data_IF_471902987050
#
_entry.id   IF_471902987050
#
_cell.length_a   1.000
_cell.length_b   1.000
_cell.length_c   1.000
_cell.angle_alpha   90.00
_cell.angle_beta   90.00
_cell.angle_gamma   90.00
#
_symmetry.space_group_name_H-M   'P 1'
#
loop_
_entity.id
_entity.type
_entity.pdbx_description
1 polymer ?
#
# COMPACT_ATOMS: atom_id res chain seq x y z
N UNK A 1 7.63 -9.33 -10.28
CA UNK A 1 8.91 -9.04 -9.68
C UNK A 1 9.36 -10.36 -9.26
N UNK A 2 10.82 -10.09 -9.55
CA UNK A 2 11.50 -12.03 -9.11
C UNK A 2 11.66 -11.45 -7.63
N UNK A 3 12.10 -12.15 -6.61
CA UNK A 3 11.65 -12.05 -5.11
C UNK A 3 13.18 -13.43 -4.61
N UNK A 4 13.71 -13.02 -3.62
CA UNK A 4 14.49 -14.35 -2.95
C UNK A 4 13.91 -15.47 -3.59
N UNK A 5 14.69 -16.38 -3.64
CA UNK A 5 14.15 -17.82 -3.70
C UNK A 5 13.49 -17.96 -5.00
N UNK A 6 13.76 -16.98 -5.99
CA UNK A 6 13.36 -17.29 -7.60
C UNK A 6 11.66 -17.07 -7.55
N UNK A 7 11.30 -16.76 -6.06
CA UNK A 7 9.46 -16.20 -6.22
C UNK A 7 9.27 -15.13 -7.20
N UNK A 8 8.51 -15.31 -8.02
CA UNK A 8 7.45 -14.42 -8.49
C UNK A 8 6.23 -13.79 -7.67
N UNK A 9 6.50 -12.33 -8.01
CA UNK A 9 5.33 -11.72 -7.27
C UNK A 9 4.73 -10.64 -8.24
N UNK A 10 3.29 -11.34 -8.32
CA UNK A 10 2.38 -10.58 -8.91
C UNK A 10 1.63 -9.94 -8.54
N UNK A 11 1.07 -8.85 -8.21
CA UNK A 11 -0.08 -7.81 -7.59
C UNK A 11 -0.41 -6.93 -8.48
N UNK A 12 -1.38 -7.16 -7.94
CA UNK A 12 -3.06 -6.70 -8.87
C UNK A 12 -4.15 -5.79 -8.31
N UNK A 13 -4.07 -4.36 -8.53
CA UNK A 13 -5.01 -3.91 -7.90
C UNK A 13 -6.51 -4.15 -7.59
N UNK A 14 -7.27 -4.35 -7.16
CA UNK A 14 -8.67 -4.93 -6.92
C UNK A 14 -10.06 -4.38 -6.24
N UNK A 15 -9.09 -3.50 -5.91
CA UNK A 15 -9.78 -2.22 -5.79
C UNK A 15 -9.20 -0.70 -5.09
N UNK A 16 -9.85 0.22 -5.31
CA UNK A 16 -9.47 1.69 -5.37
C UNK A 16 -10.68 2.88 -4.87
N UNK A 17 -10.60 3.51 -3.76
CA UNK A 17 -11.80 4.77 -3.62
C UNK A 17 -10.36 6.10 -3.37
N UNK A 18 -10.87 6.89 -3.51
CA UNK A 18 -10.79 8.45 -2.89
C UNK A 18 -12.02 9.12 -2.55
N UNK A 19 -10.55 10.17 -1.43
CA UNK A 19 -12.16 10.90 -0.76
C UNK A 19 -11.23 12.41 -0.84
N UNK A 20 -12.02 13.18 -1.36
CA UNK A 20 -11.51 14.40 -1.54
C UNK A 20 -11.97 15.31 0.11
N UNK A 21 -10.97 16.04 0.57
CA UNK A 21 -11.39 16.57 1.58
C UNK A 21 -11.31 17.81 1.76
N UNK A 22 -10.33 18.69 1.15
CA UNK A 22 -10.33 19.93 1.07
C UNK A 22 -9.53 20.29 -0.21
N UNK A 23 -8.89 21.40 -0.36
CA UNK A 23 -8.19 21.45 -1.63
C UNK A 23 -7.11 20.71 -1.73
N UNK A 24 -5.98 20.87 -0.87
CA UNK A 24 -5.04 20.43 -0.60
C UNK A 24 -5.01 18.95 0.17
N UNK A 25 -5.91 18.57 0.90
CA UNK A 25 -5.89 17.53 1.21
C UNK A 25 -6.78 16.04 0.73
N UNK A 26 -6.35 15.37 0.52
CA UNK A 26 -7.29 13.85 -0.35
C UNK A 26 -6.50 12.46 0.55
N UNK A 27 -7.47 11.60 0.33
CA UNK A 27 -7.15 10.25 1.42
C UNK A 27 -7.74 9.27 0.09
N UNK A 28 -6.59 8.62 0.10
CA UNK A 28 -6.51 7.06 -0.99
C UNK A 28 -6.42 5.61 -0.27
N UNK A 29 -7.53 4.92 -0.86
CA UNK A 29 -7.82 3.53 -0.05
C UNK A 29 -7.20 2.75 -1.68
N UNK A 30 -6.26 1.87 -1.57
CA UNK A 30 -6.40 0.86 -2.65
C UNK A 30 -6.05 -0.64 -2.07
N UNK A 31 -7.07 -1.82 -2.21
CA UNK A 31 -7.18 -2.97 -2.07
C UNK A 31 -5.97 -3.78 -3.43
N UNK A 32 -5.00 -4.45 -2.67
CA UNK A 32 -4.08 -5.01 -3.43
C UNK A 32 -4.45 -6.50 -3.48
N UNK A 33 -4.62 -7.47 -4.44
CA UNK A 33 -4.15 -9.07 -4.07
C UNK A 33 -2.86 -9.05 -4.69
N UNK A 34 -1.64 -9.79 -4.33
CA UNK A 34 -0.52 -10.36 -4.36
C UNK A 34 -0.70 -11.79 -3.85
N UNK A 35 0.16 -12.35 -5.57
CA UNK A 35 0.79 -14.06 -5.35
C UNK A 35 1.57 -13.97 -5.69
N UNK A 36 2.51 -14.62 -4.76
CA UNK A 36 3.68 -15.42 -4.68
C UNK A 36 3.77 -17.04 -5.38
N UNK A 37 4.51 -16.64 -6.59
CA UNK A 37 4.41 -17.75 -7.30
C UNK A 37 6.00 -18.27 -7.65
N UNK A 38 6.44 -19.59 -7.05
CA UNK A 38 7.47 -20.51 -6.83
C UNK A 38 7.37 -21.46 -7.61
N UNK A 39 8.35 -22.55 -7.50
CA UNK A 39 8.46 -23.72 -8.40
C UNK A 39 7.32 -24.76 -7.65
N UNK A 40 7.47 -24.85 -6.25
CA UNK A 40 6.86 -25.68 -4.83
C UNK A 40 5.68 -24.83 -4.20
N UNK A 41 5.52 -23.58 -4.54
CA UNK A 41 4.89 -22.80 -3.42
C UNK A 41 4.07 -21.73 -4.30
N UNK A 42 2.68 -21.48 -3.46
CA UNK A 42 2.02 -20.95 -4.45
C UNK A 42 0.96 -19.75 -2.87
N UNK A 43 1.20 -18.88 -3.23
CA UNK A 43 1.07 -17.88 -1.91
C UNK A 43 0.09 -17.11 -2.22
N UNK A 44 -0.78 -16.27 -1.49
CA UNK A 44 -1.93 -15.56 -1.60
C UNK A 44 -1.95 -14.79 -0.91
N UNK A 45 -2.10 -13.39 -0.31
CA UNK A 45 -2.51 -12.42 0.43
C UNK A 45 -3.15 -11.33 0.22
N UNK A 46 -4.29 -10.29 1.11
CA UNK A 46 -4.65 -9.34 0.34
C UNK A 46 -3.96 -8.23 1.08
N UNK A 47 -3.65 -6.93 0.64
CA UNK A 47 -2.65 -5.88 1.08
C UNK A 47 -3.75 -4.58 0.75
N UNK A 48 -4.49 -3.91 2.09
CA UNK A 48 -4.83 -2.70 1.70
C UNK A 48 -3.86 -1.58 2.40
N UNK A 49 -3.72 -0.61 1.32
CA UNK A 49 -3.09 0.64 1.88
C UNK A 49 -4.01 1.80 1.56
N UNK A 50 -3.83 2.26 2.62
CA UNK A 50 -4.59 3.81 2.89
C UNK A 50 -3.37 4.95 3.12
N UNK A 51 -3.44 5.84 2.16
CA UNK A 51 -2.51 7.20 2.17
C UNK A 51 -3.28 8.65 2.61
N UNK A 52 -2.98 9.25 3.49
CA UNK A 52 -3.90 10.66 3.82
C UNK A 52 -2.90 11.34 2.99
N UNK A 53 -2.73 12.19 1.83
CA UNK A 53 -2.17 13.33 1.68
C UNK A 53 -2.62 14.60 1.90
N UNK A 54 -1.07 15.24 1.86
CA UNK A 54 -1.43 16.90 2.86
C UNK A 54 -0.84 17.95 1.59
N UNK A 55 -0.72 18.83 0.99
CA UNK A 55 0.06 19.56 -0.09
C UNK A 55 0.30 20.75 0.95
N UNK A 56 1.53 20.82 0.25
CA UNK A 56 2.19 22.06 1.37
C UNK A 56 3.15 22.82 0.97
N UNK A 57 2.40 24.64 0.45
CA UNK A 57 3.49 25.27 0.08
C UNK A 57 4.50 25.93 1.05
N UNK A 58 6.02 24.90 0.64
CA UNK A 58 7.31 25.34 1.91
C UNK A 58 8.01 26.49 1.14
N UNK A 59 8.48 27.66 1.62
CA UNK A 59 8.89 28.82 1.66
C UNK A 59 11.01 28.59 0.76
N UNK A 60 11.03 27.40 1.02
CA UNK A 60 12.57 27.49 0.82
C UNK A 60 13.03 26.27 0.00
N UNK A 61 11.46 25.31 0.01
CA UNK A 61 11.54 24.02 -0.76
C UNK A 61 10.75 23.90 -1.94
N UNK A 62 9.26 24.75 -2.14
CA UNK A 62 8.50 24.88 -2.97
C UNK A 62 7.04 23.80 -2.15
N UNK A 63 6.68 23.26 -3.98
CA UNK A 63 5.67 22.26 -3.64
C UNK A 63 6.23 20.73 -2.57
N UNK A 64 5.53 20.79 -1.81
CA UNK A 64 6.09 19.17 -0.91
C UNK A 64 4.49 18.48 -0.91
N UNK A 65 4.63 17.49 -1.27
CA UNK A 65 3.65 16.36 -0.99
C UNK A 65 3.81 15.50 0.46
N UNK A 66 3.47 15.74 1.57
CA UNK A 66 3.56 15.65 2.41
C UNK A 66 2.43 14.02 3.06
N UNK A 67 2.47 12.46 3.05
CA UNK A 67 1.94 11.97 2.76
C UNK A 67 1.88 10.58 4.15
N UNK A 68 1.32 9.97 4.98
CA UNK A 68 0.70 9.33 6.06
C UNK A 68 0.11 7.85 5.53
N UNK A 69 0.91 7.22 5.26
CA UNK A 69 0.72 5.85 4.70
C UNK A 69 0.85 4.66 5.58
N UNK A 70 -0.51 3.47 5.59
CA UNK A 70 -0.76 2.93 6.23
C UNK A 70 -1.37 1.73 5.63
N UNK A 71 -0.13 0.50 5.59
CA UNK A 71 -0.50 -0.48 5.37
C UNK A 71 -0.53 -2.04 5.67
N UNK A 72 -1.97 -2.43 5.56
CA UNK A 72 -2.44 -3.74 6.59
C UNK A 72 -2.81 -4.71 5.58
N UNK A 73 -1.81 -5.46 5.93
CA UNK A 73 -1.81 -7.29 5.66
C UNK A 73 -2.86 -8.41 5.85
N UNK A 74 -3.73 -8.84 5.32
CA UNK A 74 -4.89 -10.12 5.62
C UNK A 74 -4.05 -11.56 5.39
N UNK A 75 -4.42 -12.55 6.10
CA UNK A 75 -4.56 -13.59 5.83
C UNK A 75 -5.06 -13.97 4.25
N UNK A 76 -4.77 -15.12 3.49
CA UNK A 76 -5.55 -15.93 2.61
C UNK A 76 -6.48 -16.51 3.23
N UNK A 77 -7.59 -16.87 2.69
CA UNK A 77 -8.41 -17.93 3.01
C UNK A 77 -8.22 -19.39 3.48
N UNK A 78 -7.00 -19.78 2.34
CA UNK A 78 -5.50 -20.65 2.66
C UNK A 78 -4.64 -20.91 4.18
N UNK A 79 -4.79 -19.92 4.27
CA UNK A 79 -4.39 -20.01 5.86
C UNK A 79 -4.95 -20.57 7.25
N UNK A 80 -3.94 -21.15 7.53
CA UNK A 80 -5.16 -21.65 9.13
C UNK A 80 -5.70 -21.07 9.50
N UNK A 81 -5.36 -20.19 10.43
CA UNK A 81 -5.47 -19.20 10.81
C UNK A 81 -6.44 -18.02 10.40
N UNK A 82 -7.03 -18.08 9.38
CA UNK A 82 -7.29 -16.93 8.14
C UNK A 82 -8.55 -17.15 9.17
N UNK A 83 -9.67 -17.84 9.47
CA UNK A 83 -10.99 -17.42 10.34
C UNK A 83 -10.83 -17.25 11.38
N UNK A 84 -9.59 -17.50 12.48
CA UNK A 84 -9.07 -16.92 13.60
C UNK A 84 -8.91 -15.09 13.54
N UNK A 85 -8.16 -14.75 12.37
CA UNK A 85 -8.06 -13.23 12.00
C UNK A 85 -9.40 -12.92 11.89
N UNK A 86 -10.22 -13.48 10.60
CA UNK A 86 -11.12 -12.56 10.66
C UNK A 86 -10.99 -11.30 9.54
N UNK A 87 -11.82 -10.49 10.14
CA UNK A 87 -11.24 -9.09 9.19
C UNK A 87 -10.53 -8.40 9.92
N UNK A 88 -8.89 -8.67 10.69
CA UNK A 88 -8.00 -7.91 11.33
C UNK A 88 -6.76 -8.17 10.36
N UNK A 89 -5.79 -7.44 10.04
CA UNK A 89 -4.85 -7.60 9.69
C UNK A 89 -3.92 -8.46 10.41
N UNK A 90 -3.09 -9.01 10.02
CA UNK A 90 -1.74 -9.68 10.58
C UNK A 90 -0.60 -8.92 10.93
N UNK A 91 -0.27 -7.57 10.26
CA UNK A 91 0.74 -6.83 10.05
C UNK A 91 0.23 -5.51 9.66
N UNK A 92 1.28 -4.73 10.16
CA UNK A 92 0.46 -3.34 10.07
C UNK A 92 1.74 -2.57 9.74
N UNK A 93 1.68 -2.13 8.29
CA UNK A 93 3.27 -1.08 8.26
C UNK A 93 2.68 0.41 8.51
N UNK A 94 3.43 1.62 8.78
CA UNK A 94 3.32 2.91 8.71
C UNK A 94 4.43 3.36 8.17
N UNK A 95 3.71 4.39 6.90
CA UNK A 95 5.01 5.00 6.63
C UNK A 95 4.76 6.46 6.61
N UNK A 96 5.69 7.59 6.73
CA UNK A 96 5.97 9.06 6.02
C UNK A 96 6.39 8.96 5.09
N UNK A 97 5.78 9.49 4.26
CA UNK A 97 6.15 9.85 2.56
C UNK A 97 6.55 11.96 2.63
N UNK A 98 7.87 11.90 1.98
CA UNK A 98 7.39 12.89 1.66
C UNK A 98 7.92 13.24 -0.03
N UNK A 99 7.04 13.49 -0.55
CA UNK A 99 7.31 13.67 -2.10
C UNK A 99 7.55 14.97 -2.75
N UNK A 100 8.33 15.46 -3.51
CA UNK A 100 8.98 16.44 -4.00
C UNK A 100 9.15 16.59 -5.43
N UNK A 101 9.07 17.49 -6.02
CA UNK A 101 8.78 17.49 -7.54
C UNK A 101 10.11 17.06 -8.04
N UNK A 102 10.53 17.00 -9.40
CA UNK A 102 11.22 16.25 -9.98
C UNK A 102 11.70 17.46 -10.81
N UNK A 103 12.61 18.17 -10.62
CA UNK A 103 13.41 19.60 -11.14
C UNK A 103 14.31 18.63 -12.36
N UNK A 104 13.64 18.87 -13.84
CA UNK A 104 14.40 19.03 -15.49
C UNK A 104 15.02 19.47 -14.83
N UNK A 105 16.29 19.10 -15.18
CA UNK A 105 18.18 20.25 -15.02
C UNK A 105 17.67 20.85 -17.11
#
# INVERSE_FOLDING_TARGET
SILRDNLELVSVITGRAREQLNSDNFITCEITQQLFQGETMIYLNEVETTTDYHHILDENQGEIIEANQITAIYLSPQDPDYFVAGNHPVALYRYQLELLPLREE
#
